data_IF_531313511015
#
_entry.id   IF_531313511015
#
_cell.length_a   1.000
_cell.length_b   1.000
_cell.length_c   1.000
_cell.angle_alpha   90.00
_cell.angle_beta   90.00
_cell.angle_gamma   90.00
#
_symmetry.space_group_name_H-M   'P 1'
#
loop_
_entity.id
_entity.type
_entity.pdbx_description
1 polymer ?
#
# COMPACT_ATOMS: atom_id res chain seq x y z
N UNK A 1 22.90 3.22 13.72
CA UNK A 1 21.13 2.34 13.93
C UNK A 1 21.90 1.26 14.69
N UNK A 2 20.96 0.94 15.68
CA UNK A 2 20.98 -0.81 15.92
C UNK A 2 20.04 -1.22 14.26
N UNK A 3 20.98 -2.96 13.99
CA UNK A 3 19.58 -3.26 13.10
C UNK A 3 18.48 -3.83 13.78
N UNK A 4 17.51 -3.62 13.01
CA UNK A 4 16.03 -3.83 13.61
C UNK A 4 16.12 -5.43 13.30
N UNK A 5 16.30 -6.38 14.65
CA UNK A 5 16.23 -7.44 14.58
C UNK A 5 14.56 -8.16 15.00
N UNK A 6 14.13 -9.05 13.00
CA UNK A 6 12.74 -8.98 13.26
C UNK A 6 12.40 -10.28 13.72
N UNK A 7 12.07 -10.84 15.07
CA UNK A 7 11.77 -12.07 15.27
C UNK A 7 11.43 -13.26 14.54
N UNK A 8 12.01 -14.59 14.35
CA UNK A 8 12.64 -15.68 13.74
C UNK A 8 10.88 -16.00 12.91
N UNK A 9 9.59 -15.94 14.02
CA UNK A 9 8.21 -15.91 14.02
C UNK A 9 7.53 -15.11 12.95
N UNK A 10 7.65 -13.73 13.25
CA UNK A 10 7.23 -12.72 12.89
C UNK A 10 7.88 -12.85 11.23
N UNK A 11 9.19 -13.51 10.99
CA UNK A 11 9.72 -13.19 9.86
C UNK A 11 8.54 -14.32 8.79
N UNK A 12 8.64 -15.81 9.46
CA UNK A 12 8.34 -17.02 8.74
C UNK A 12 6.66 -16.75 8.80
N UNK A 13 5.68 -15.61 9.73
CA UNK A 13 4.49 -15.50 9.14
C UNK A 13 4.66 -14.55 8.01
N UNK A 14 5.08 -13.38 7.68
CA UNK A 14 4.72 -12.27 6.57
C UNK A 14 5.50 -13.46 5.57
N UNK A 15 6.50 -13.59 5.63
CA UNK A 15 6.72 -14.94 4.22
C UNK A 15 5.38 -15.78 4.08
N UNK A 16 5.32 -16.40 4.76
CA UNK A 16 3.77 -17.37 4.58
C UNK A 16 2.81 -16.92 4.05
N UNK A 17 2.39 -16.01 4.24
CA UNK A 17 1.19 -14.80 3.91
C UNK A 17 1.44 -14.46 2.59
N UNK A 18 2.77 -14.00 2.46
CA UNK A 18 3.66 -13.43 1.38
C UNK A 18 3.25 -14.50 -0.17
N UNK A 19 3.69 -15.75 0.42
CA UNK A 19 3.70 -16.59 -0.74
C UNK A 19 2.06 -17.27 -1.00
N UNK A 20 1.25 -16.78 0.06
CA UNK A 20 -0.15 -17.85 -0.22
C UNK A 20 -0.90 -16.41 -0.90
N UNK A 21 -0.69 -15.35 -1.35
CA UNK A 21 -1.45 -14.35 -1.69
C UNK A 21 -0.82 -13.28 -2.88
N UNK A 22 0.80 -13.83 -3.21
CA UNK A 22 1.36 -12.86 -4.44
C UNK A 22 1.65 -11.84 -3.82
N UNK A 23 1.92 -11.30 -2.28
CA UNK A 23 2.45 -10.13 -2.16
C UNK A 23 4.04 -10.37 -1.46
N UNK A 24 4.43 -9.11 -1.82
CA UNK A 24 5.77 -9.61 -1.43
C UNK A 24 6.25 -9.01 0.12
N UNK A 25 7.40 -9.93 0.90
CA UNK A 25 7.81 -9.90 1.97
C UNK A 25 8.21 -8.46 2.35
N UNK A 26 8.76 -8.13 1.54
CA UNK A 26 9.49 -6.30 1.97
C UNK A 26 8.17 -5.33 1.89
N UNK A 27 6.60 -5.27 1.49
CA UNK A 27 6.14 -4.72 1.23
C UNK A 27 4.98 -5.30 2.67
N UNK A 28 4.88 -6.31 2.89
CA UNK A 28 4.06 -6.68 4.39
C UNK A 28 4.94 -6.04 5.58
N UNK A 29 6.27 -6.81 5.73
CA UNK A 29 7.17 -5.91 6.81
C UNK A 29 7.39 -4.46 6.59
N UNK A 30 7.28 -4.11 5.60
CA UNK A 30 7.01 -2.09 5.74
C UNK A 30 5.89 -1.49 6.59
N UNK A 31 4.87 -2.80 5.89
CA UNK A 31 3.26 -1.81 6.08
C UNK A 31 2.98 -2.17 7.95
N UNK A 32 3.72 -3.61 8.59
CA UNK A 32 3.69 -4.32 9.81
C UNK A 32 4.48 -3.12 10.97
N UNK A 33 6.37 -2.70 9.91
CA UNK A 33 6.75 -1.73 10.91
C UNK A 33 6.06 -0.76 10.88
N UNK A 34 5.49 0.19 9.78
CA UNK A 34 4.62 1.12 9.76
C UNK A 34 3.85 1.34 10.69
N UNK A 35 2.50 0.32 10.74
CA UNK A 35 1.66 0.31 11.79
C UNK A 35 1.89 -0.08 12.67
N UNK A 36 2.70 -0.80 13.24
CA UNK A 36 2.85 -1.51 15.07
C UNK A 36 3.94 -0.74 14.98
N UNK A 37 4.86 -0.65 14.46
CA UNK A 37 6.66 -1.08 14.61
C UNK A 37 7.09 -2.83 15.36
N UNK A 38 6.07 -3.15 14.51
CA UNK A 38 6.17 -4.78 14.21
C UNK A 38 5.52 -5.56 15.70
N UNK A 39 4.97 -4.65 16.52
CA UNK A 39 3.95 -5.09 17.50
C UNK A 39 2.89 -5.87 17.34
N UNK A 40 2.91 -7.08 17.36
CA UNK A 40 1.77 -8.00 17.32
C UNK A 40 0.05 -7.78 18.44
N UNK A 41 0.40 -6.53 19.61
CA UNK A 41 -0.30 -7.00 20.16
C UNK A 41 -0.39 -5.28 20.37
N UNK A 42 -0.33 -4.22 19.18
CA UNK A 42 -0.32 -2.98 19.31
C UNK A 42 -1.89 -2.19 19.01
N UNK A 43 -2.31 -1.47 20.08
CA UNK A 43 -3.36 -1.35 20.00
C UNK A 43 -3.32 0.35 19.59
N UNK A 44 -4.11 0.95 18.90
CA UNK A 44 -4.62 2.25 18.64
C UNK A 44 -5.59 2.84 19.81
N UNK A 45 -5.38 4.33 20.78
CA UNK A 45 -5.95 4.66 21.48
C UNK A 45 -7.19 5.74 21.03
N UNK A 46 -7.06 5.83 19.64
CA UNK A 46 -8.46 6.81 19.05
C UNK A 46 -9.32 5.90 18.21
N UNK A 47 -9.17 4.48 17.88
CA UNK A 47 -9.65 3.76 16.63
C UNK A 47 -9.85 2.45 17.41
N UNK A 48 -10.59 1.51 16.27
CA UNK A 48 -10.50 -0.11 16.60
C UNK A 48 -9.34 -0.52 16.43
N UNK A 49 -8.25 -0.13 15.72
CA UNK A 49 -7.24 -0.18 15.32
C UNK A 49 -6.39 -1.40 16.07
N UNK A 50 -6.13 -2.94 15.92
CA UNK A 50 -5.25 -3.58 15.99
C UNK A 50 -4.46 -4.20 16.00
N UNK A 51 -3.13 -4.81 16.16
CA UNK A 51 -2.31 -5.90 15.39
C UNK A 51 -1.16 -5.47 14.89
N UNK A 52 -0.82 -6.12 14.11
CA UNK A 52 0.45 -5.81 13.33
C UNK A 52 0.47 -5.03 12.26
N UNK A 53 -0.88 -4.59 11.85
CA UNK A 53 -1.44 -4.21 10.33
C UNK A 53 -2.16 -3.46 11.15
N UNK A 54 -2.39 -3.17 12.22
CA UNK A 54 -3.35 -1.92 12.57
C UNK A 54 -5.05 -1.93 12.06
N UNK A 55 -5.31 -3.10 11.81
CA UNK A 55 -6.99 -3.68 11.61
C UNK A 55 -7.73 -2.78 12.25
N UNK A 56 -9.02 -2.37 11.64
CA UNK A 56 -10.25 -1.79 11.93
C UNK A 56 -11.01 -2.70 12.27
N UNK A 57 -11.61 -3.34 13.31
CA UNK A 57 -13.27 -4.17 13.24
C UNK A 57 -13.75 -4.34 11.96
N UNK A 58 -14.37 -3.03 11.60
CA UNK A 58 -15.38 -3.50 10.22
C UNK A 58 -13.91 -4.18 9.09
N UNK A 59 -12.98 -3.44 8.91
CA UNK A 59 -12.23 -3.73 7.53
C UNK A 59 -11.75 -5.35 8.03
N UNK A 60 -11.29 -6.00 9.40
CA UNK A 60 -10.79 -7.41 9.57
C UNK A 60 -12.53 -8.26 9.27
N UNK A 61 -13.66 -7.87 9.79
CA UNK A 61 -14.59 -8.98 9.93
C UNK A 61 -14.74 -8.83 8.16
N UNK A 62 -14.94 -7.69 7.37
CA UNK A 62 -14.96 -7.79 5.75
C UNK A 62 -13.87 -8.96 5.31
N UNK A 63 -12.42 -8.60 5.45
CA UNK A 63 -11.68 -9.18 5.09
C UNK A 63 -11.38 -10.67 5.78
N UNK A 64 -11.87 -10.97 6.51
CA UNK A 64 -12.40 -12.43 7.35
C UNK A 64 -13.23 -13.17 6.71
N UNK A 65 -14.10 -12.29 6.20
CA UNK A 65 -15.55 -13.07 5.55
C UNK A 65 -15.26 -13.26 4.33
N UNK A 66 -14.60 -12.45 3.39
CA UNK A 66 -14.69 -12.58 1.92
C UNK A 66 -13.42 -13.13 1.51
N UNK A 67 -12.15 -13.33 1.98
CA UNK A 67 -10.45 -13.76 1.81
C UNK A 67 -10.69 -15.20 2.84
N UNK A 68 -11.19 -14.91 4.45
CA UNK A 68 -10.91 -16.19 5.32
C UNK A 68 -11.20 -17.36 4.19
N UNK A 69 -12.02 -18.12 3.68
CA UNK A 69 -12.39 -19.29 2.92
C UNK A 69 -11.03 -19.66 2.28
N UNK A 70 -10.87 -18.71 1.74
CA UNK A 70 -9.68 -19.47 0.77
C UNK A 70 -7.94 -19.84 1.44
N UNK A 71 -8.06 -18.65 2.32
CA UNK A 71 -7.11 -19.32 3.52
C UNK A 71 -7.23 -19.97 4.65
N UNK A 72 -8.00 -20.72 4.45
CA UNK A 72 -8.45 -22.08 5.88
C UNK A 72 -9.27 -21.45 7.06
N UNK A 73 -9.74 -20.24 6.98
CA UNK A 73 -10.54 -19.99 8.05
C UNK A 73 -11.81 -19.83 7.51
N UNK A 74 -12.72 -20.69 7.31
CA UNK A 74 -13.84 -20.62 7.03
C UNK A 74 -14.82 -20.84 8.40
N UNK A 75 -14.68 -21.32 9.07
CA UNK A 75 -15.44 -21.51 10.47
C UNK A 75 -15.05 -20.32 11.38
N UNK A 76 -14.20 -19.28 11.24
CA UNK A 76 -14.53 -17.88 11.74
C UNK A 76 -15.60 -16.97 10.65
N UNK A 77 -15.59 -17.26 9.25
CA UNK A 77 -16.00 -16.15 8.28
C UNK A 77 -17.46 -16.93 7.88
N UNK A 78 -17.55 -18.13 8.27
CA UNK A 78 -19.25 -18.06 8.23
C UNK A 78 -20.08 -17.91 10.00
N UNK A 79 -19.47 -17.20 10.66
CA UNK A 79 -20.06 -16.59 11.80
C UNK A 79 -19.90 -14.91 11.47
N UNK A 80 -19.87 -14.83 10.12
CA UNK A 80 -19.69 -13.59 9.65
C UNK A 80 -20.60 -12.86 8.65
N UNK A 81 -21.73 -12.75 9.14
CA UNK A 81 -22.56 -11.80 8.10
C UNK A 81 -22.72 -10.50 7.56
N UNK A 82 -23.31 -10.49 5.95
CA UNK A 82 -23.17 -9.24 5.70
C UNK A 82 -24.78 -8.56 5.92
N UNK A 83 -24.94 -7.51 6.38
CA UNK A 83 -25.83 -6.63 6.66
C UNK A 83 -26.51 -6.44 5.30
N UNK A 84 -27.69 -6.01 4.88
CA UNK A 84 -28.40 -5.15 3.82
C UNK A 84 -27.60 -3.82 3.37
N UNK A 85 -27.61 -3.13 4.43
CA UNK A 85 -26.27 -2.29 4.26
C UNK A 85 -24.69 -2.11 3.58
N UNK A 86 -24.53 -3.40 3.66
CA UNK A 86 -23.47 -3.87 3.52
C UNK A 86 -22.11 -3.68 4.29
N UNK A 87 -22.36 -3.63 5.86
CA UNK A 87 -22.04 -3.91 7.11
C UNK A 87 -21.69 -5.40 7.45
N UNK A 88 -20.25 -5.82 7.95
CA UNK A 88 -19.94 -6.85 8.34
C UNK A 88 -20.07 -7.15 10.02
N UNK A 89 -20.97 -8.07 10.42
CA UNK A 89 -21.26 -8.16 11.48
C UNK A 89 -20.98 -9.86 11.99
N UNK A 90 -21.08 -9.95 13.26
CA UNK A 90 -20.68 -11.37 13.90
C UNK A 90 -21.96 -11.11 15.35
N UNK A 91 -22.97 -12.13 15.05
CA UNK A 91 -24.63 -11.84 15.88
C UNK A 91 -24.41 -12.19 17.31
N UNK A 92 -23.36 -13.18 17.77
CA UNK A 92 -23.07 -13.70 19.33
C UNK A 92 -21.43 -12.28 19.61
N UNK A 93 -21.70 -11.90 20.82
CA UNK A 93 -20.73 -11.44 21.26
C UNK A 93 -19.37 -12.10 21.47
N UNK A 94 -19.80 -13.01 21.99
CA UNK A 94 -18.48 -13.73 22.73
C UNK A 94 -17.59 -14.07 21.59
N UNK A 95 -18.65 -14.66 20.26
CA UNK A 95 -17.76 -15.15 18.83
C UNK A 95 -17.55 -14.16 18.45
N UNK A 96 -17.89 -12.81 17.98
CA UNK A 96 -17.39 -11.18 18.12
C UNK A 96 -16.05 -11.01 18.54
N UNK A 97 -16.00 -11.10 19.75
CA UNK A 97 -14.79 -11.41 20.81
C UNK A 97 -13.61 -12.00 20.01
N UNK A 98 -13.70 -13.07 19.72
CA UNK A 98 -12.65 -14.32 19.41
C UNK A 98 -12.37 -14.12 18.08
N UNK A 99 -13.43 -13.97 17.45
CA UNK A 99 -13.01 -13.50 16.25
C UNK A 99 -11.75 -12.15 15.72
N UNK A 100 -12.40 -11.41 16.95
CA UNK A 100 -11.08 -10.08 16.68
C UNK A 100 -10.28 -9.78 17.36
N UNK A 101 -9.82 -10.87 18.66
CA UNK A 101 -8.74 -11.05 19.39
C UNK A 101 -7.54 -11.66 18.25
N UNK A 102 -8.14 -12.32 17.16
CA UNK A 102 -7.29 -13.12 16.08
C UNK A 102 -6.36 -11.90 15.35
N UNK A 103 -6.78 -10.54 15.44
CA UNK A 103 -5.89 -9.38 14.78
C UNK A 103 -4.61 -9.51 15.73
N UNK A 104 -4.43 -10.36 16.54
CA UNK A 104 -3.25 -10.16 17.39
C UNK A 104 -2.37 -11.58 17.26
N UNK A 105 -2.70 -12.54 16.80
CA UNK A 105 -1.89 -13.39 15.90
C UNK A 105 -1.41 -13.01 15.00
N UNK A 106 -0.08 -12.97 14.63
CA UNK A 106 0.79 -12.72 13.55
C UNK A 106 0.75 -13.36 12.86
N UNK A 107 0.41 -14.91 12.53
CA UNK A 107 0.18 -15.49 11.24
C UNK A 107 -1.04 -15.47 10.01
N UNK A 108 -2.17 -15.55 11.42
CA UNK A 108 -3.90 -14.89 11.03
C UNK A 108 -3.57 -13.07 10.16
N UNK A 109 -3.22 -11.97 11.03
CA UNK A 109 -2.98 -11.06 10.84
C UNK A 109 -2.15 -11.08 9.32
N UNK A 110 -1.18 -11.39 9.40
CA UNK A 110 -0.09 -11.46 7.95
C UNK A 110 -1.11 -11.98 7.07
N UNK A 111 -1.91 -13.41 7.32
CA UNK A 111 -2.29 -13.89 5.92
C UNK A 111 -3.37 -12.74 5.71
N UNK A 112 -4.42 -12.58 6.33
CA UNK A 112 -5.63 -11.11 6.47
C UNK A 112 -4.76 -10.23 5.87
N UNK A 113 -3.80 -9.43 6.17
CA UNK A 113 -3.15 -8.20 4.69
C UNK A 113 -2.76 -8.54 3.75
N UNK A 114 -1.87 -9.73 4.07
CA UNK A 114 -1.55 -10.29 2.33
C UNK A 114 -2.80 -10.21 1.54
N UNK A 115 -3.87 -10.86 1.63
CA UNK A 115 -5.33 -11.44 0.81
C UNK A 115 -5.48 -9.76 1.03
N UNK A 116 -5.96 -9.16 1.80
CA UNK A 116 -6.50 -8.04 1.75
C UNK A 116 -5.44 -6.57 0.62
N UNK A 117 -4.19 -6.81 0.82
CA UNK A 117 -3.40 -6.13 -0.55
C UNK A 117 -3.57 -6.92 -1.46
N UNK A 118 -3.77 -7.96 -2.15
CA UNK A 118 -3.66 -8.81 -2.86
C UNK A 118 -5.71 -8.28 -3.97
N UNK A 119 -6.26 -8.53 -2.85
CA UNK A 119 -7.56 -7.61 -3.53
C UNK A 119 -7.83 -6.12 -3.93
N UNK A 120 -7.38 -5.60 -3.12
CA UNK A 120 -7.42 -4.29 -3.48
C UNK A 120 -6.44 -3.97 -4.60
N UNK A 121 -5.17 -4.62 -4.72
CA UNK A 121 -4.37 -4.87 -5.84
C UNK A 121 -5.16 -5.15 -7.09
N UNK A 122 -5.78 -6.26 -6.86
CA UNK A 122 -6.73 -6.85 -8.15
C UNK A 122 -7.88 -5.75 -8.60
N UNK A 123 -8.41 -5.32 -7.53
CA UNK A 123 -9.65 -4.05 -7.98
C UNK A 123 -8.82 -3.19 -8.76
N UNK A 124 -7.88 -2.40 -8.28
CA UNK A 124 -7.16 -1.41 -8.78
C UNK A 124 -6.84 -1.79 -10.11
N UNK A 125 -6.35 -2.60 -10.38
CA UNK A 125 -5.92 -3.25 -11.71
C UNK A 125 -7.04 -3.07 -12.63
N UNK A 126 -8.17 -3.85 -12.01
CA UNK A 126 -9.09 -3.60 -13.24
C UNK A 126 -9.75 -2.62 -13.52
N UNK A 127 -9.85 -1.33 -12.48
CA UNK A 127 -10.12 -0.08 -12.21
C UNK A 127 -9.37 0.64 -13.45
N UNK A 128 -8.02 0.75 -13.29
CA UNK A 128 -6.76 1.62 -14.30
C UNK A 128 -5.87 0.78 -15.15
N UNK A 129 -6.08 -0.33 -15.56
CA UNK A 129 -5.52 -1.25 -16.34
C UNK A 129 -4.20 -2.21 -15.98
N UNK A 130 -3.23 -1.29 -14.94
CA UNK A 130 -2.27 -1.32 -14.77
C UNK A 130 -2.01 -1.91 -13.20
N UNK A 131 -1.16 -2.79 -12.42
CA UNK A 131 -1.08 -2.98 -11.23
C UNK A 131 -0.62 -1.85 -10.47
N UNK A 132 -1.45 -1.24 -9.45
CA UNK A 132 -0.43 -1.08 -8.39
C UNK A 132 0.68 -0.73 -7.89
N UNK A 133 1.78 0.55 -7.72
CA UNK A 133 2.94 0.98 -6.92
C UNK A 133 2.36 0.18 -5.68
N UNK A 134 3.80 -0.28 -5.27
CA UNK A 134 3.66 -0.11 -3.77
C UNK A 134 2.99 0.51 -2.38
N UNK A 135 3.13 1.89 -3.09
CA UNK A 135 2.52 3.08 -2.67
C UNK A 135 0.97 3.47 -2.67
N UNK A 136 0.46 3.17 -3.56
CA UNK A 136 -0.53 3.16 -4.49
C UNK A 136 -1.88 1.80 -3.35
N UNK A 137 -0.87 0.38 -3.18
CA UNK A 137 -1.41 -0.23 -2.68
C UNK A 137 -1.51 0.38 -0.98
N UNK A 138 -0.86 0.92 -0.49
CA UNK A 138 -0.73 1.57 0.28
C UNK A 138 -1.93 2.64 0.88
N UNK A 139 -2.11 3.48 -0.23
CA UNK A 139 -3.16 4.39 0.11
C UNK A 139 -4.68 3.12 -0.11
N UNK A 140 -4.26 2.25 -0.82
CA UNK A 140 -5.54 1.32 -1.00
C UNK A 140 -5.85 0.54 0.63
N UNK A 141 -5.02 0.42 0.96
CA UNK A 141 -4.99 -0.33 2.69
C UNK A 141 -5.85 0.99 3.24
N UNK A 142 -4.95 2.35 3.11
CA UNK A 142 -5.66 3.41 4.41
C UNK A 142 -6.82 3.91 3.76
N UNK A 143 -6.82 4.06 2.43
CA UNK A 143 -8.73 4.55 2.29
C UNK A 143 -9.46 3.44 1.45
N UNK A 144 -9.36 2.11 1.76
CA UNK A 144 -9.87 1.12 0.71
C UNK A 144 -10.18 1.18 -0.77
N UNK A 145 -10.28 0.13 -0.99
CA UNK A 145 -9.96 -0.23 -2.81
C UNK A 145 -10.74 1.09 -3.41
N UNK A 146 -11.97 0.73 -3.07
CA UNK A 146 -13.01 2.30 -3.71
C UNK A 146 -12.90 3.68 -3.46
N UNK A 147 -12.18 4.17 -1.93
CA UNK A 147 -11.61 5.56 -1.35
C UNK A 147 -10.17 5.40 -2.33
N UNK A 148 -9.01 4.85 -2.56
CA UNK A 148 -8.01 4.58 -3.73
C UNK A 148 -8.72 5.31 -4.83
N UNK A 149 -10.17 4.63 -5.68
CA UNK A 149 -9.84 4.53 -6.77
C UNK A 149 -10.77 5.83 -6.85
N UNK A 150 -11.40 6.42 -6.05
CA UNK A 150 -12.14 7.94 -6.30
C UNK A 150 -11.19 8.90 -5.66
N UNK A 151 -9.73 8.68 -5.07
CA UNK A 151 -8.58 9.55 -5.09
C UNK A 151 -8.11 9.47 -6.55
N UNK A 152 -7.41 8.66 -6.97
CA UNK A 152 -6.91 8.41 -8.24
C UNK A 152 -7.96 8.96 -9.26
N UNK A 153 -8.87 8.83 -9.71
CA UNK A 153 -9.45 9.23 -10.59
C UNK A 153 -10.07 10.83 -10.61
N UNK A 154 -10.01 11.50 -9.03
CA UNK A 154 -9.55 12.99 -8.75
C UNK A 154 -8.22 13.03 -9.16
N UNK A 155 -7.17 12.89 -8.67
CA UNK A 155 -6.66 12.80 -9.34
C UNK A 155 -5.84 13.11 -11.12
N UNK A 156 -6.48 12.11 -11.57
CA UNK A 156 -6.36 12.35 -12.94
C UNK A 156 -7.42 13.70 -13.75
N UNK A 157 -8.57 13.56 -12.99
CA UNK A 157 -9.30 15.03 -13.68
C UNK A 157 -9.01 16.43 -12.81
N UNK A 158 -8.15 16.47 -11.66
CA UNK A 158 -7.65 18.06 -10.95
C UNK A 158 -6.79 17.22 -9.94
N UNK A 159 -5.66 17.27 -9.83
CA UNK A 159 -4.48 17.13 -8.81
C UNK A 159 -4.52 17.81 -7.96
N UNK A 160 -4.87 19.45 -8.38
CA UNK A 160 -4.89 20.55 -7.40
C UNK A 160 -6.22 20.66 -6.30
N UNK A 161 -7.42 19.47 -6.66
CA UNK A 161 -8.60 20.63 -5.71
C UNK A 161 -8.31 19.81 -4.19
N UNK A 162 -8.90 20.49 -3.48
CA UNK A 162 -8.97 20.17 -2.50
C UNK A 162 -9.40 19.16 -2.19
N UNK A 163 -8.36 18.22 -1.59
CA UNK A 163 -8.95 16.51 -1.23
C UNK A 163 -10.04 16.67 -0.18
N UNK A 164 -10.29 17.30 1.12
CA UNK A 164 -11.15 17.39 2.21
C UNK A 164 -12.37 17.53 1.44
N UNK A 165 -12.90 18.28 0.60
CA UNK A 165 -14.28 18.00 -0.10
C UNK A 165 -14.76 16.94 -0.42
N UNK A 166 -13.52 15.84 -0.52
CA UNK A 166 -13.68 14.49 -1.63
C UNK A 166 -13.80 13.77 -0.47
N UNK A 167 -13.24 13.74 0.62
CA UNK A 167 -13.42 12.91 1.84
C UNK A 167 -13.34 13.24 3.38
N UNK A 168 -14.08 14.01 3.52
CA UNK A 168 -14.42 14.46 4.61
C UNK A 168 -14.25 13.83 6.09
N UNK A 169 -14.59 12.12 5.66
CA UNK A 169 -14.59 11.45 6.94
C UNK A 169 -12.93 11.18 7.37
N UNK A 170 -12.36 10.91 6.18
CA UNK A 170 -11.00 10.43 6.23
C UNK A 170 -9.98 11.77 6.84
N UNK A 171 -10.50 13.12 6.23
CA UNK A 171 -9.93 14.52 6.79
C UNK A 171 -10.10 14.56 8.50
N UNK A 172 -11.39 14.12 9.02
CA UNK A 172 -11.51 14.15 9.93
C UNK A 172 -10.61 13.69 10.68
N UNK A 173 -10.60 12.24 10.70
CA UNK A 173 -10.21 11.44 11.47
C UNK A 173 -8.46 11.44 11.19
N UNK A 174 -7.92 11.71 10.41
CA UNK A 174 -6.75 11.99 9.97
C UNK A 174 -5.91 12.99 9.62
N UNK A 175 -6.56 14.50 10.61
CA UNK A 175 -5.89 15.66 10.15
C UNK A 175 -4.35 16.15 9.69
N UNK A 176 -3.32 14.91 10.04
CA UNK A 176 -2.12 15.47 9.75
C UNK A 176 -1.78 14.56 8.50
N UNK A 177 -2.73 13.68 7.70
CA UNK A 177 -2.83 13.94 6.28
C UNK A 177 -3.46 14.46 5.60
N UNK A 178 -4.79 15.16 5.69
CA UNK A 178 -4.95 16.30 5.12
C UNK A 178 -5.06 17.34 5.37
N UNK A 179 -3.78 18.17 6.03
CA UNK A 179 -3.65 19.61 6.53
C UNK A 179 -2.30 19.87 6.26
N UNK A 180 -1.47 20.81 6.22
CA UNK A 180 -0.63 20.78 6.41
C UNK A 180 0.03 21.46 8.12
N UNK A 181 1.49 21.88 8.56
CA UNK A 181 1.44 21.68 9.92
C UNK A 181 0.59 23.59 9.83
N UNK A 182 0.40 24.64 8.77
CA UNK A 182 0.06 25.57 9.07
C UNK A 182 -2.06 25.39 9.29
N UNK A 183 -2.54 24.01 9.40
CA UNK A 183 -3.71 24.06 9.43
C UNK A 183 -4.62 23.97 7.68
N UNK A 184 -4.03 24.50 6.83
CA UNK A 184 -4.12 24.52 5.33
C UNK A 184 -4.43 23.12 4.95
N UNK A 185 -5.70 22.88 4.17
CA UNK A 185 -6.35 21.36 3.37
C UNK A 185 -5.29 21.14 2.50
N UNK A 186 -4.71 20.03 1.94
CA UNK A 186 -4.13 19.63 1.17
C UNK A 186 -4.87 19.16 0.06
N UNK A 187 -4.04 19.33 -1.03
CA UNK A 187 -4.57 18.82 -2.68
C UNK A 187 -4.29 17.65 -2.29
N UNK A 188 -5.12 16.71 -4.05
CA UNK A 188 -5.44 15.12 -3.87
C UNK A 188 -3.46 14.99 -4.11
N UNK A 189 -3.00 16.14 -5.19
CA UNK A 189 -1.65 15.72 -4.97
C UNK A 189 -0.86 15.83 -3.65
N UNK A 190 -0.81 16.43 -2.89
CA UNK A 190 -0.11 16.57 -1.92
C UNK A 190 -0.35 15.28 -1.08
N UNK A 191 -2.18 14.75 -0.87
CA UNK A 191 -2.57 13.68 -0.23
C UNK A 191 -1.64 12.48 -0.88
N UNK A 192 -1.84 12.30 -1.60
CA UNK A 192 -1.39 11.05 -2.73
C UNK A 192 0.64 10.95 -2.33
N UNK A 193 1.36 11.92 -2.18
CA UNK A 193 2.75 12.59 -2.11
C UNK A 193 2.87 11.75 -0.72
N UNK A 194 2.32 12.75 0.22
CA UNK A 194 2.25 12.25 1.74
C UNK A 194 2.55 10.62 2.00
N UNK A 195 1.48 9.89 1.53
CA UNK A 195 0.89 8.46 1.83
C UNK A 195 1.72 7.39 0.96
N UNK A 196 2.22 8.25 -0.40
CA UNK A 196 3.44 7.12 -1.03
C UNK A 196 4.66 7.44 -0.48
N UNK A 197 4.96 8.80 0.01
CA UNK A 197 6.64 9.23 0.91
C UNK A 197 6.50 8.10 1.89
N UNK A 198 5.75 7.88 2.96
CA UNK A 198 5.54 7.18 4.12
C UNK A 198 5.72 6.26 3.70
N UNK A 199 5.41 5.38 2.73
CA UNK A 199 5.48 3.83 2.88
C UNK A 199 6.66 3.59 1.84
N UNK A 200 7.23 4.54 0.82
CA UNK A 200 8.61 4.52 0.24
C UNK A 200 9.79 4.63 1.01
N UNK A 201 10.13 5.51 2.18
CA UNK A 201 11.07 6.02 3.06
C UNK A 201 11.83 4.53 3.72
N UNK A 202 11.16 3.23 3.48
CA UNK A 202 11.62 1.99 4.26
C UNK A 202 12.62 1.08 3.14
N UNK A 203 13.60 1.69 2.51
CA UNK A 203 14.56 0.76 2.13
C UNK A 203 14.25 -0.04 1.03
N UNK A 204 14.91 0.40 -0.26
CA UNK A 204 15.25 -0.50 -1.47
C UNK A 204 14.42 -1.94 -1.94
N UNK A 205 12.68 -1.33 -2.37
CA UNK A 205 12.24 -2.54 -3.18
C UNK A 205 12.94 -3.07 -4.23
N UNK A 206 14.14 -2.39 -4.40
CA UNK A 206 14.53 -2.81 -6.11
C UNK A 206 15.48 -4.10 -5.85
N UNK A 207 15.53 -4.66 -4.23
CA UNK A 207 17.24 -5.24 -4.36
C UNK A 207 16.67 -6.98 -4.08
N UNK A 208 15.23 -7.18 -3.95
CA UNK A 208 14.57 -8.34 -4.00
C UNK A 208 13.99 -8.59 -5.40
N UNK A 209 13.72 -7.78 -6.38
CA UNK A 209 13.51 -7.95 -7.79
C UNK A 209 14.98 -8.45 -8.60
N UNK A 210 15.48 -8.20 -8.38
CA UNK A 210 16.57 -9.17 -8.99
C UNK A 210 17.01 -10.19 -8.63
N UNK A 211 16.79 -10.99 -7.60
CA UNK A 211 16.73 -12.28 -7.13
C UNK A 211 15.70 -13.09 -7.69
N UNK A 212 14.65 -13.03 -7.98
CA UNK A 212 13.97 -13.35 -8.80
C UNK A 212 14.01 -13.87 -10.32
N UNK A 213 15.14 -13.98 -10.87
CA UNK A 213 15.47 -14.50 -12.59
C UNK A 213 16.61 -15.00 -12.68
N UNK A 214 17.04 -15.76 -11.43
CA UNK A 214 18.20 -16.66 -11.29
C UNK A 214 17.41 -18.22 -11.57
N UNK A 215 17.09 -18.77 -12.95
CA UNK A 215 17.38 -19.80 -13.61
C UNK A 215 18.61 -19.96 -12.99
N UNK A 216 18.29 -21.67 -12.05
CA UNK A 216 19.79 -22.47 -11.92
C UNK A 216 20.34 -22.89 -12.86
N UNK A 217 21.65 -22.62 -13.34
CA UNK A 217 22.76 -23.39 -13.98
C UNK A 217 24.02 -23.36 -13.90
N UNK A 218 24.96 -24.32 -13.86
CA UNK A 218 26.68 -23.83 -12.96
C UNK A 218 27.23 -23.42 -13.92
N UNK A 219 28.59 -22.50 -13.57
CA UNK A 219 29.69 -22.76 -14.25
C UNK A 219 30.44 -21.32 -15.01
N UNK A 220 31.28 -21.12 -14.40
CA UNK A 220 32.78 -20.66 -15.37
C UNK A 220 33.29 -18.93 -15.22
N UNK A 221 34.28 -18.58 -14.76
CA UNK A 221 34.61 -17.30 -14.69
C UNK A 221 35.21 -16.53 -15.63
N UNK A 222 34.84 -15.29 -16.07
CA UNK A 222 35.88 -14.60 -16.76
C UNK A 222 36.19 -13.58 -16.25
N UNK A 223 37.26 -12.61 -16.46
CA UNK A 223 37.33 -10.99 -16.07
C UNK A 223 36.74 -10.10 -15.95
N UNK A 224 36.55 -9.17 -15.10
CA UNK A 224 35.83 -7.64 -14.63
C UNK A 224 36.09 -6.90 -15.79
N UNK A 225 34.65 -6.53 -16.24
CA UNK A 225 35.02 -5.14 -17.29
C UNK A 225 34.98 -4.36 -16.28
N UNK A 226 35.40 -2.86 -16.44
CA UNK A 226 35.21 -1.45 -15.28
C UNK A 226 33.86 -1.13 -15.35
N UNK A 227 33.16 -0.65 -14.43
CA UNK A 227 32.02 -0.45 -14.00
C UNK A 227 31.81 0.46 -14.55
N UNK A 228 30.45 0.89 -15.73
CA UNK A 228 29.45 1.80 -16.11
C UNK A 228 28.56 2.61 -14.69
N UNK A 229 28.92 4.20 -14.66
CA UNK A 229 28.70 4.81 -13.72
C UNK A 229 26.81 4.92 -14.47
N UNK A 230 26.55 4.67 -12.76
CA UNK A 230 25.15 4.43 -12.60
C UNK A 230 24.41 5.60 -12.60
N UNK A 231 23.32 5.49 -13.55
CA UNK A 231 22.40 6.83 -13.69
C UNK A 231 21.57 7.51 -12.58
N UNK A 232 21.74 6.77 -11.55
CA UNK A 232 21.04 7.10 -10.33
C UNK A 232 22.02 7.68 -9.08
N UNK A 233 22.95 9.09 -9.62
CA UNK A 233 23.73 9.59 -8.88
C UNK A 233 23.12 11.09 -8.27
N UNK A 234 23.16 10.91 -7.27
CA UNK A 234 22.33 12.80 -6.34
C UNK A 234 22.64 13.77 -7.14
N UNK A 235 24.20 13.96 -8.20
CA UNK A 235 24.78 15.02 -8.63
C UNK A 235 24.12 15.63 -10.19
N UNK A 236 23.39 14.95 -10.58
CA UNK A 236 22.94 15.42 -11.76
C UNK A 236 21.22 16.37 -11.80
N UNK A 237 21.33 16.82 -10.65
CA UNK A 237 19.55 17.87 -10.73
C UNK A 237 20.20 19.36 -11.26
N UNK A 238 19.98 19.20 -12.81
CA UNK A 238 19.80 20.29 -13.20
C UNK A 238 19.24 20.15 -14.24
N UNK A 239 18.10 20.97 -14.79
CA UNK A 239 17.20 21.57 -15.53
C UNK A 239 17.57 22.26 -16.94
N UNK A 240 17.97 21.11 -17.91
CA UNK A 240 17.62 21.64 -19.11
C UNK A 240 18.92 21.00 -19.69
N UNK A 241 18.46 19.50 -20.44
CA UNK A 241 19.23 18.89 -21.27
C UNK A 241 18.76 17.23 -21.68
N UNK A 242 17.04 16.94 -21.39
CA UNK A 242 16.67 15.78 -21.50
C UNK A 242 15.48 16.25 -22.92
N UNK A 243 15.63 16.79 -23.74
CA UNK A 243 15.11 17.20 -25.29
C UNK A 243 15.56 18.08 -26.24
N UNK A 244 16.78 17.71 -27.04
CA UNK A 244 16.80 18.57 -28.58
C UNK A 244 17.37 17.67 -29.52
N UNK A 245 16.57 17.46 -30.46
CA UNK A 245 16.52 16.86 -31.49
C UNK A 245 15.22 17.94 -32.14
N UNK A 246 15.76 18.87 -32.65
CA UNK A 246 14.98 19.97 -33.26
C UNK A 246 14.30 18.84 -34.67
N UNK A 247 12.69 19.24 -34.35
CA UNK A 247 12.24 19.81 -35.96
C UNK A 247 10.96 20.56 -34.91
N UNK A 248 10.45 21.91 -35.50
CA UNK A 248 9.16 22.82 -35.43
C UNK A 248 8.03 21.92 -36.18
N UNK A 249 7.24 22.30 -35.57
CA UNK A 249 6.31 23.55 -35.56
C UNK A 249 4.33 23.34 -34.71
N UNK A 250 4.11 24.38 -34.20
CA UNK A 250 2.96 24.39 -33.27
C UNK A 250 1.99 24.23 -32.36
N UNK A 251 2.17 24.90 -31.05
CA UNK A 251 0.74 25.06 -30.26
C UNK A 251 -0.38 23.93 -29.78
N UNK A 252 -0.18 23.78 -28.41
CA UNK A 252 -1.66 24.15 -27.73
C UNK A 252 -0.93 24.42 -26.08
N UNK A 253 -1.65 25.43 -25.75
CA UNK A 253 -1.33 25.56 -24.01
C UNK A 253 -1.82 24.26 -22.97
N UNK A 254 -1.49 23.30 -22.66
CA UNK A 254 -1.54 22.96 -21.79
C UNK A 254 -1.30 22.83 -20.12
N UNK A 255 -2.32 23.05 -19.27
CA UNK A 255 -1.99 23.53 -17.97
C UNK A 255 -0.90 23.02 -17.25
N UNK A 256 0.13 22.78 -16.04
CA UNK A 256 1.15 21.53 -15.84
C UNK A 256 0.29 21.12 -14.73
N UNK A 257 -0.47 20.78 -14.76
CA UNK A 257 -0.97 20.32 -13.04
C UNK A 257 -1.68 18.68 -13.42
N UNK A 258 -2.51 18.49 -15.28
CA UNK A 258 -2.83 17.11 -15.24
C UNK A 258 -1.69 16.53 -15.44
N UNK A 259 -0.41 16.74 -15.74
CA UNK A 259 0.47 15.82 -16.14
C UNK A 259 1.10 14.94 -15.33
N UNK A 260 1.25 15.11 -14.12
CA UNK A 260 1.56 14.07 -13.12
C UNK A 260 0.85 13.18 -12.98
N UNK A 261 -0.63 12.68 -12.59
CA UNK A 261 -1.22 11.81 -13.14
C UNK A 261 -1.50 11.10 -13.85
N UNK A 262 -1.32 11.86 -14.89
CA UNK A 262 -1.73 11.29 -16.81
C UNK A 262 0.16 10.20 -17.05
N UNK A 263 0.91 10.85 -16.53
CA UNK A 263 2.08 10.51 -16.92
C UNK A 263 2.19 9.04 -15.89
N UNK A 264 1.61 8.75 -14.54
CA UNK A 264 1.88 7.44 -14.02
C UNK A 264 0.73 6.43 -14.65
N UNK A 265 -0.11 6.90 -15.24
CA UNK A 265 -1.76 6.00 -15.56
C UNK A 265 -1.51 5.78 -17.56
N UNK A 266 -0.73 6.24 -18.19
CA UNK A 266 -0.98 6.42 -19.62
C UNK A 266 0.78 5.50 -20.28
N UNK A 267 1.05 4.32 -19.45
CA UNK A 267 1.93 3.10 -19.68
C UNK A 267 1.03 1.91 -20.06
#
# INVERSE_FOLDING_TARGET
MQPISIPQTLANALTAAGNRSGVDFSYLLQTAMRESSLNPEARASTSSAVGLFQFLESTWLQVMKEEGPRLGYQSYADQISRTPGGDYVVADPSRKAQILKLRENPEIASDLAAAFTRSNGEYLRNAFGRMPSAGELYIAHFLGAQGAEKMFKAGLDNPDQVAVGLFPRQAAANRSIFYNREGQARTIRQVYEVLVAKHEGGGNSGFAAQQLTGEGNVQAARPAEPPLPSRFSPENMSFTGLFRTEFEDADEAAQPGAAFFTQLYNQ
#
